data_IF_384375536964
#
_entry.id   IF_384375536964
#
_cell.length_a   1.000
_cell.length_b   1.000
_cell.length_c   1.000
_cell.angle_alpha   90.00
_cell.angle_beta   90.00
_cell.angle_gamma   90.00
#
_symmetry.space_group_name_H-M   'P 1'
#
loop_
_entity.id
_entity.type
_entity.pdbx_description
1 polymer ?
#
# COMPACT_ATOMS: atom_id res chain seq x y z
N UNK A 1 21.39 -6.77 -23.82
CA UNK A 1 20.41 -7.56 -22.41
C UNK A 1 19.72 -6.17 -22.50
N UNK A 2 18.82 -6.02 -23.07
CA UNK A 2 17.28 -6.85 -22.74
C UNK A 2 16.28 -5.55 -22.68
N UNK A 3 15.76 -4.68 -24.10
CA UNK A 3 14.89 -3.91 -23.84
C UNK A 3 13.29 -4.36 -23.36
N UNK A 4 13.37 -3.73 -22.62
CA UNK A 4 11.42 -4.03 -22.09
C UNK A 4 10.50 -3.78 -22.98
N UNK A 5 10.16 -4.30 -23.46
CA UNK A 5 9.16 -3.70 -24.59
C UNK A 5 7.93 -3.41 -23.99
N UNK A 6 7.66 -2.52 -23.16
CA UNK A 6 6.33 -1.82 -22.72
C UNK A 6 5.43 -1.83 -24.13
N UNK A 7 4.28 -2.91 -24.50
CA UNK A 7 3.66 -3.23 -25.76
C UNK A 7 2.38 -1.88 -24.76
N UNK A 8 2.34 -1.20 -24.96
CA UNK A 8 1.29 -0.40 -25.04
C UNK A 8 -0.05 -0.61 -26.23
N UNK A 9 -0.42 -1.09 -26.06
CA UNK A 9 -1.83 -1.77 -27.17
C UNK A 9 -2.72 -1.46 -26.08
N UNK A 10 -3.33 -0.55 -26.53
CA UNK A 10 -5.03 -0.48 -25.64
C UNK A 10 -4.77 -0.48 -24.01
N UNK A 11 -4.24 0.46 -23.70
CA UNK A 11 -4.24 0.97 -22.02
C UNK A 11 -3.47 -0.26 -21.22
N UNK A 12 -3.45 -1.21 -21.87
CA UNK A 12 -2.91 -2.30 -20.98
C UNK A 12 -1.65 -2.51 -20.92
N UNK A 13 -0.84 -2.37 -19.59
CA UNK A 13 0.36 -2.82 -18.95
C UNK A 13 0.94 -4.24 -18.79
N UNK A 14 1.69 -4.32 -18.86
CA UNK A 14 2.37 -6.12 -18.69
C UNK A 14 3.50 -5.76 -17.96
N UNK A 15 3.42 -6.10 -16.64
CA UNK A 15 4.26 -6.13 -15.87
C UNK A 15 5.37 -7.68 -16.11
N UNK A 16 6.54 -7.25 -16.04
CA UNK A 16 7.66 -7.95 -15.97
C UNK A 16 7.73 -9.16 -14.65
N UNK A 17 8.15 -10.28 -14.70
CA UNK A 17 8.32 -10.89 -13.81
C UNK A 17 9.42 -10.32 -12.44
N UNK A 18 10.29 -9.63 -13.08
CA UNK A 18 11.28 -8.77 -12.25
C UNK A 18 10.84 -7.57 -11.33
N UNK A 19 9.88 -6.64 -12.07
CA UNK A 19 8.96 -5.41 -11.43
C UNK A 19 7.86 -6.42 -9.94
N UNK A 20 7.52 -7.37 -10.60
CA UNK A 20 6.43 -8.19 -9.47
C UNK A 20 6.86 -8.71 -8.24
N UNK A 21 8.45 -8.85 -8.33
CA UNK A 21 9.31 -9.80 -7.30
C UNK A 21 9.86 -8.82 -6.71
N UNK A 22 10.13 -7.42 -7.10
CA UNK A 22 10.69 -6.01 -6.38
C UNK A 22 9.07 -5.66 -6.07
N UNK A 23 7.53 -5.53 -6.16
CA UNK A 23 6.47 -5.49 -5.78
C UNK A 23 6.38 -6.57 -4.36
N UNK A 24 6.55 -7.76 -4.61
CA UNK A 24 6.39 -8.48 -3.48
C UNK A 24 7.30 -8.50 -2.52
N UNK A 25 9.14 -7.97 -2.38
CA UNK A 25 9.78 -7.60 -1.46
C UNK A 25 9.44 -6.48 -0.75
N UNK A 26 9.25 -5.51 -1.35
CA UNK A 26 8.57 -4.14 -0.84
C UNK A 26 6.97 -4.88 0.04
N UNK A 27 6.21 -5.47 -0.53
CA UNK A 27 5.51 -6.12 0.47
C UNK A 27 5.93 -6.55 1.54
N UNK A 28 6.30 -7.59 1.35
CA UNK A 28 6.81 -8.43 2.20
C UNK A 28 7.81 -7.64 3.56
N UNK A 29 8.69 -6.08 2.94
CA UNK A 29 9.15 -5.37 3.66
C UNK A 29 7.79 -4.11 4.57
N UNK A 30 6.89 -4.00 4.25
CA UNK A 30 5.99 -3.07 4.74
C UNK A 30 5.28 -3.85 5.59
N UNK A 31 4.93 -5.59 5.54
CA UNK A 31 4.54 -5.98 6.68
C UNK A 31 5.23 -6.50 7.50
N UNK A 32 6.22 -6.55 7.74
CA UNK A 32 7.28 -7.03 8.71
C UNK A 32 7.18 -5.55 9.79
N UNK A 33 7.28 -4.62 9.06
CA UNK A 33 7.21 -3.17 9.92
C UNK A 33 6.02 -2.42 10.74
N UNK A 34 5.13 -3.05 9.82
CA UNK A 34 3.85 -3.52 10.75
C UNK A 34 3.82 -4.18 12.07
N UNK A 35 4.35 -5.24 11.45
CA UNK A 35 4.54 -6.60 12.79
C UNK A 35 4.98 -5.69 13.95
N UNK A 36 6.39 -5.31 13.64
CA UNK A 36 6.75 -4.65 14.90
C UNK A 36 6.36 -3.54 15.23
N UNK A 37 5.56 -2.47 14.39
CA UNK A 37 4.84 -1.36 15.04
C UNK A 37 3.60 -2.23 16.26
N UNK A 38 2.86 -3.07 15.75
CA UNK A 38 1.85 -3.33 16.19
C UNK A 38 2.34 -4.50 17.64
N UNK A 39 3.30 -5.14 17.72
CA UNK A 39 3.74 -6.14 18.66
C UNK A 39 4.39 -5.37 19.72
N UNK A 40 5.36 -4.49 19.59
CA UNK A 40 6.05 -3.80 19.97
C UNK A 40 5.90 -2.17 20.29
N UNK A 41 6.15 -1.21 19.18
CA UNK A 41 5.80 0.18 19.56
C UNK A 41 4.41 0.63 20.30
N UNK A 42 3.01 0.22 19.55
CA UNK A 42 1.96 0.27 19.82
C UNK A 42 1.63 -0.02 21.72
N UNK A 43 2.08 -1.25 21.85
CA UNK A 43 2.13 -1.17 23.21
C UNK A 43 2.83 -0.65 24.07
N UNK A 44 4.09 -0.55 23.71
CA UNK A 44 4.84 0.17 24.54
C UNK A 44 4.62 1.89 25.06
N UNK A 45 3.72 2.22 23.84
CA UNK A 45 3.05 3.52 24.03
C UNK A 45 1.95 3.58 24.56
N UNK A 46 1.11 2.72 24.49
CA UNK A 46 0.21 2.41 25.58
C UNK A 46 0.27 2.26 27.30
N UNK A 47 1.24 1.17 27.39
CA UNK A 47 1.74 0.85 28.47
C UNK A 47 2.18 2.02 29.22
N UNK A 48 3.29 3.35 28.64
CA UNK A 48 3.68 4.19 28.90
C UNK A 48 2.99 5.91 29.02
N UNK A 49 2.18 5.51 28.90
CA UNK A 49 0.98 6.69 28.40
C UNK A 49 1.48 7.67 28.07
N UNK A 50 2.23 7.53 26.96
CA UNK A 50 3.11 8.50 26.08
C UNK A 50 2.13 9.31 24.73
N UNK A 51 1.87 10.00 24.55
CA UNK A 51 1.11 10.87 24.01
C UNK A 51 1.83 11.07 22.13
N UNK A 52 1.77 10.20 21.06
CA UNK A 52 2.12 9.96 20.13
C UNK A 52 1.36 10.45 18.92
N UNK A 53 0.46 11.23 19.03
CA UNK A 53 -0.21 12.45 18.13
C UNK A 53 -0.91 10.87 17.62
N UNK A 54 -1.75 9.83 17.87
CA UNK A 54 -2.29 8.55 17.37
C UNK A 54 -1.39 8.02 16.42
N UNK A 55 -0.73 8.34 16.28
CA UNK A 55 0.42 7.18 14.95
C UNK A 55 0.56 5.94 15.06
N UNK A 56 0.29 5.68 16.94
CA UNK A 56 0.11 4.29 17.46
C UNK A 56 -1.17 3.50 16.87
N UNK A 57 -1.97 4.44 16.93
CA UNK A 57 -3.46 3.94 16.45
C UNK A 57 -3.62 4.08 14.91
N UNK A 58 -3.11 4.78 14.39
CA UNK A 58 -3.11 5.11 12.64
C UNK A 58 -2.57 4.35 12.00
N UNK A 59 -1.23 3.87 12.26
CA UNK A 59 -0.17 3.51 11.53
C UNK A 59 -0.38 2.45 10.51
N UNK A 60 -1.30 1.72 10.78
CA UNK A 60 -1.67 0.27 10.10
C UNK A 60 -2.04 0.62 8.81
N UNK A 61 -3.45 1.69 8.71
CA UNK A 61 -4.12 2.27 8.18
C UNK A 61 -3.70 2.73 7.04
N UNK A 62 -2.40 4.04 7.57
CA UNK A 62 -1.12 4.48 6.91
C UNK A 62 -0.73 3.40 5.32
N UNK A 63 -0.25 2.57 6.03
CA UNK A 63 0.08 1.25 5.23
C UNK A 63 -0.23 0.70 4.70
N UNK A 64 -1.68 0.23 4.81
CA UNK A 64 -2.72 -0.78 4.18
C UNK A 64 -2.37 -0.83 2.73
N UNK A 65 -2.97 0.85 2.61
CA UNK A 65 -2.86 0.89 0.74
C UNK A 65 -1.86 0.68 0.40
N UNK A 66 -0.69 1.14 0.85
CA UNK A 66 0.32 0.62 -0.22
C UNK A 66 0.66 -1.05 -0.07
N UNK A 67 0.31 -1.50 1.29
CA UNK A 67 0.66 -3.23 1.41
C UNK A 67 0.00 -3.82 0.24
N UNK A 68 -1.64 -3.61 0.47
CA UNK A 68 -2.53 -4.35 -0.71
C UNK A 68 -2.40 -3.95 -1.76
N UNK A 69 -2.17 -2.68 -2.57
CA UNK A 69 -1.64 -2.62 -4.22
C UNK A 69 -0.39 -3.56 -4.20
N UNK A 70 0.64 -3.44 -3.35
CA UNK A 70 2.04 -4.19 -3.82
C UNK A 70 1.38 -5.63 -4.19
N UNK A 71 0.64 -6.16 -2.61
CA UNK A 71 0.60 -7.43 -3.34
C UNK A 71 -0.62 -7.69 -4.35
N UNK A 72 -1.13 -7.05 -4.64
CA UNK A 72 -2.38 -6.93 -5.85
C UNK A 72 -1.36 -6.78 -7.23
N UNK A 73 0.00 -5.96 -7.30
CA UNK A 73 0.58 -5.44 -8.45
C UNK A 73 1.70 -6.83 -8.30
N UNK A 74 1.83 -7.48 -6.98
CA UNK A 74 2.76 -8.93 -7.37
C UNK A 74 1.91 -10.32 -8.03
N UNK A 75 1.17 -10.23 -7.51
CA UNK A 75 0.25 -11.15 -8.06
C UNK A 75 -0.42 -11.00 -9.07
N UNK A 76 -0.82 -9.87 -10.16
CA UNK A 76 -1.47 -9.46 -11.19
C UNK A 76 -0.37 -9.51 -12.29
N UNK A 77 -0.80 -9.95 -13.81
CA UNK A 77 0.36 -10.22 -14.51
C UNK A 77 -0.26 -8.74 -15.45
N UNK A 78 -1.30 -8.56 -15.83
CA UNK A 78 -1.66 -7.56 -16.34
C UNK A 78 -2.53 -7.07 -15.69
N UNK A 79 -1.69 -5.41 -15.40
CA UNK A 79 -2.91 -3.97 -15.29
C UNK A 79 -3.58 -3.71 -16.54
N UNK A 80 -5.04 -3.46 -16.38
CA UNK A 80 -5.88 -2.87 -17.32
C UNK A 80 -5.91 -1.37 -17.43
N UNK A 81 -5.61 -0.66 -15.72
CA UNK A 81 -5.54 0.45 -15.41
C UNK A 81 -4.27 1.38 -15.24
N UNK A 82 -4.62 2.43 -15.19
CA UNK A 82 -3.32 3.24 -14.54
C UNK A 82 -2.94 3.24 -13.09
N UNK A 83 -2.07 3.21 -12.50
CA UNK A 83 -1.51 2.51 -11.31
C UNK A 83 -2.52 3.12 -10.52
N UNK A 84 -3.12 4.91 -10.67
CA UNK A 84 -3.61 5.53 -9.74
C UNK A 84 -5.21 5.19 -9.09
N UNK A 85 -5.49 4.89 -10.28
CA UNK A 85 -7.17 3.53 -10.28
C UNK A 85 -7.09 2.65 -9.10
N UNK A 86 -5.86 2.18 -9.44
CA UNK A 86 -5.78 0.81 -8.82
C UNK A 86 -5.70 1.20 -6.89
N UNK A 87 -4.50 2.45 -6.45
CA UNK A 87 -4.53 2.55 -5.44
C UNK A 87 -5.79 3.36 -4.69
N UNK A 88 -6.69 4.22 -5.64
CA UNK A 88 -8.17 4.71 -5.53
C UNK A 88 -8.96 3.55 -5.39
N UNK A 89 -9.13 2.32 -5.96
CA UNK A 89 -9.83 1.57 -5.65
C UNK A 89 -9.20 0.62 -4.39
N UNK A 90 -8.31 0.79 -4.15
CA UNK A 90 -8.00 -0.23 -2.76
C UNK A 90 -8.19 0.53 -1.11
N UNK A 91 -7.85 2.08 -1.88
CA UNK A 91 -8.72 3.10 -0.56
C UNK A 91 -9.79 3.50 -0.21
N UNK A 92 -11.01 2.95 -1.55
CA UNK A 92 -12.19 3.56 -1.42
C UNK A 92 -12.62 2.04 -0.55
N UNK A 93 -11.92 0.71 -1.08
CA UNK A 93 -11.95 -0.39 -0.26
C UNK A 93 -12.20 -0.38 1.23
N UNK A 94 -11.19 0.50 1.57
CA UNK A 94 -10.40 0.15 2.99
C UNK A 94 -11.29 1.00 3.79
N UNK A 95 -11.70 2.90 2.95
CA UNK A 95 -12.43 3.19 3.49
C UNK A 95 -14.07 2.15 4.26
N UNK A 96 -14.83 2.05 2.89
CA UNK A 96 -15.55 0.74 2.78
C UNK A 96 -15.37 0.35 4.53
N UNK A 97 -14.05 -0.76 4.56
CA UNK A 97 -14.29 -1.54 5.87
C UNK A 97 -14.40 -0.83 6.87
N UNK A 98 -13.65 0.50 7.06
CA UNK A 98 -13.88 1.61 8.14
C UNK A 98 -14.91 1.27 8.51
N UNK A 99 -16.36 2.11 7.69
CA UNK A 99 -17.32 2.53 7.71
C UNK A 99 -18.28 1.27 8.38
N UNK A 100 -18.07 0.16 7.60
CA UNK A 100 -18.87 -0.82 8.12
C UNK A 100 -17.87 -1.70 9.68
N UNK A 101 -17.40 -1.64 9.32
CA UNK A 101 -16.31 -2.21 11.03
C UNK A 101 -16.88 -0.85 12.20
N UNK A 102 -17.33 -1.20 13.14
CA UNK A 102 -18.35 -0.49 14.27
C UNK A 102 -17.43 0.09 14.86
N UNK A 103 -15.79 0.71 14.52
CA UNK A 103 -15.26 1.48 15.08
C UNK A 103 -14.53 2.58 13.88
N UNK A 104 -15.56 3.32 13.75
CA UNK A 104 -15.30 4.35 12.87
C UNK A 104 -14.42 5.52 13.49
N UNK A 105 -12.99 5.54 13.50
CA UNK A 105 -12.83 6.79 13.47
C UNK A 105 -12.45 7.53 12.35
N UNK A 106 -12.28 9.08 12.35
CA UNK A 106 -12.33 9.45 11.38
C UNK A 106 -10.55 9.86 11.28
N UNK A 107 -9.76 9.66 11.54
CA UNK A 107 -8.37 9.23 12.21
C UNK A 107 -7.84 8.26 10.58
N UNK A 108 -8.65 7.26 11.17
CA UNK A 108 -8.31 5.59 10.16
C UNK A 108 -8.45 6.10 8.76
N UNK A 109 -9.74 7.10 8.22
CA UNK A 109 -10.01 7.77 7.27
C UNK A 109 -8.94 8.35 6.72
N UNK A 110 -8.50 9.43 7.64
CA UNK A 110 -7.69 10.24 6.85
C UNK A 110 -6.37 9.27 6.92
N UNK A 111 -5.93 8.78 7.25
CA UNK A 111 -4.54 8.05 7.28
C UNK A 111 -4.52 7.01 6.25
N UNK A 112 -5.91 6.33 5.90
CA UNK A 112 -5.78 5.51 4.76
C UNK A 112 -5.61 6.48 3.63
N UNK A 113 -6.05 7.79 3.14
CA UNK A 113 -6.13 8.95 2.07
C UNK A 113 -4.66 9.18 2.13
N UNK A 114 -4.04 9.13 3.23
CA UNK A 114 -2.61 9.46 3.48
C UNK A 114 -1.86 8.08 2.49
N UNK A 115 -2.26 7.12 3.03
CA UNK A 115 -1.84 5.65 2.35
C UNK A 115 -1.89 5.79 0.98
N UNK A 116 -2.98 6.25 0.10
CA UNK A 116 -2.99 6.30 -1.39
C UNK A 116 -2.25 6.84 -2.08
N UNK A 117 -2.34 8.18 -1.64
CA UNK A 117 -0.96 8.86 -1.81
C UNK A 117 0.48 8.20 -1.89
N UNK A 118 0.79 7.98 -1.05
CA UNK A 118 1.86 7.10 -0.59
C UNK A 118 2.20 6.15 -1.65
N UNK A 119 1.16 5.19 -1.52
CA UNK A 119 0.94 4.15 -2.92
C UNK A 119 1.22 4.34 -4.09
N UNK A 120 0.47 5.77 -4.41
CA UNK A 120 0.85 6.37 -5.83
C UNK A 120 2.29 6.46 -6.08
N UNK A 121 3.04 6.85 -5.35
CA UNK A 121 4.16 7.35 -4.96
C UNK A 121 4.76 5.84 -5.14
N UNK A 122 4.84 5.06 -4.34
CA UNK A 122 5.57 3.68 -4.35
C UNK A 122 5.46 2.54 -5.82
N UNK A 123 4.23 2.77 -6.02
CA UNK A 123 3.60 2.47 -7.61
C UNK A 123 4.85 2.73 -8.29
N UNK A 124 4.53 4.01 -8.81
CA UNK A 124 5.39 5.14 -9.37
C UNK A 124 7.08 4.73 -9.41
N UNK A 125 7.60 4.69 -8.08
CA UNK A 125 8.93 4.50 -8.09
C UNK A 125 9.17 3.27 -8.94
N UNK A 126 8.38 2.18 -7.83
CA UNK A 126 9.32 0.57 -8.48
C UNK A 126 8.49 0.45 -10.37
N UNK A 127 7.85 1.21 -10.71
CA UNK A 127 7.08 1.05 -12.09
C UNK A 127 8.44 1.84 -12.27
N UNK A 128 9.08 3.20 -12.44
CA UNK A 128 10.36 3.83 -12.89
C UNK A 128 11.80 3.10 -12.99
N UNK A 129 12.07 2.17 -11.65
CA UNK A 129 13.03 1.55 -11.40
C UNK A 129 13.27 0.26 -12.24
N UNK A 130 12.06 -0.56 -12.19
CA UNK A 130 12.05 -1.30 -13.29
C UNK A 130 11.92 -1.61 -14.04
N UNK A 131 11.82 -0.58 -15.12
CA UNK A 131 11.71 -0.54 -16.60
C UNK A 131 12.91 0.09 -17.31
#
# INVERSE_FOLDING_TARGET
MGRLIIFKRDNVMYLSKRTRLVFFIVCVSLLLVISVINFAYRPYIYENGIYDFYFADTFTNIWGVPIATCLGMALTQKLVYKEIYYSMAVCLGLICYEVIGLTFDYKDIIATFIGALLSYAINKMVIRYSC
#
